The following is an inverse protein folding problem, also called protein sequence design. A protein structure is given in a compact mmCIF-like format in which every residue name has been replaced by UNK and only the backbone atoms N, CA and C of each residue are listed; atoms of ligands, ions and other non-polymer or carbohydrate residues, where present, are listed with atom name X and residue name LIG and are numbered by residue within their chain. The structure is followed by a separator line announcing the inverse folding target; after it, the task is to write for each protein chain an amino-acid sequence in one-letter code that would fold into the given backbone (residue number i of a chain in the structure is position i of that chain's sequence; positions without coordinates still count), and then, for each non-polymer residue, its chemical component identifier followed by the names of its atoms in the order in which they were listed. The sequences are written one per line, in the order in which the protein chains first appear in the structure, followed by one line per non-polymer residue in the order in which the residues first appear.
data_IF_757054242368
#
_entry.id   IF_757054242368
#
_cell.length_a   1.000
_cell.length_b   1.000
_cell.length_c   1.000
_cell.angle_alpha   90.00
_cell.angle_beta   90.00
_cell.angle_gamma   90.00
#
_symmetry.space_group_name_H-M   'P 1'
#
loop_
_entity.id
_entity.type
_entity.pdbx_description
1 polymer ?
#
# COMPACT_ATOMS: atom_id res chain seq x y z
N UNK A 1 0.56 9.33 -14.46
CA UNK A 1 0.18 8.16 -13.84
C UNK A 1 -0.23 7.02 -15.08
N UNK A 2 0.05 6.11 -15.39
CA UNK A 2 -0.28 5.04 -16.02
C UNK A 2 -0.47 3.70 -15.24
N UNK A 3 -1.75 3.07 -15.79
CA UNK A 3 -1.66 1.50 -14.84
C UNK A 3 -1.50 0.33 -15.68
N UNK A 4 -0.22 -0.83 -14.86
CA UNK A 4 -0.39 -1.83 -15.94
C UNK A 4 -1.67 -3.00 -15.41
N UNK A 5 -2.28 -3.29 -16.17
CA UNK A 5 -3.58 -4.50 -15.92
C UNK A 5 -2.92 -6.03 -16.42
N UNK A 6 -2.86 -7.02 -15.39
CA UNK A 6 -2.63 -8.05 -16.09
C UNK A 6 -3.54 -9.20 -15.42
N UNK A 7 -4.61 -9.76 -16.31
CA UNK A 7 -6.22 -10.12 -16.13
C UNK A 7 -6.21 -9.34 -15.05
N UNK A 8 -6.52 -9.99 -13.19
CA UNK A 8 -7.63 -9.34 -12.69
C UNK A 8 -6.83 -8.60 -11.65
N UNK A 9 -5.11 -8.23 -11.39
CA UNK A 9 -4.49 -7.37 -11.00
C UNK A 9 -4.42 -5.96 -11.58
N UNK A 10 -4.28 -5.24 -11.17
CA UNK A 10 -3.93 -4.06 -11.64
C UNK A 10 -3.11 -3.09 -10.53
N UNK A 11 -1.85 -2.15 -11.45
CA UNK A 11 -0.95 -1.85 -10.83
C UNK A 11 -0.21 -0.75 -11.26
N UNK A 12 -0.58 0.63 -10.42
CA UNK A 12 -0.37 2.05 -11.02
C UNK A 12 1.02 2.20 -10.71
N UNK A 13 1.48 2.85 -12.05
CA UNK A 13 3.21 3.55 -11.91
C UNK A 13 3.20 4.69 -12.70
N UNK A 14 4.36 5.55 -12.30
CA UNK A 14 4.70 6.42 -13.27
C UNK A 14 5.02 5.93 -14.81
N UNK A 15 4.03 7.47 -15.77
CA UNK A 15 4.23 6.78 -17.37
C UNK A 15 5.79 6.60 -17.44
N UNK A 16 6.73 6.93 -17.31
CA UNK A 16 8.02 6.72 -17.58
C UNK A 16 8.45 5.53 -17.21
N UNK A 17 7.87 5.25 -16.12
CA UNK A 17 8.81 3.53 -15.69
C UNK A 17 7.64 2.92 -16.40
N UNK A 18 6.69 2.85 -16.66
CA UNK A 18 5.48 1.65 -17.12
C UNK A 18 6.44 1.22 -18.58
N UNK A 19 6.56 2.74 -19.54
CA UNK A 19 6.95 2.64 -20.94
C UNK A 19 8.42 1.15 -20.84
N UNK A 20 9.33 1.78 -19.91
CA UNK A 20 10.37 1.05 -19.70
C UNK A 20 9.85 -0.92 -19.24
N UNK A 21 8.78 -0.69 -18.43
CA UNK A 21 8.41 -2.07 -17.92
C UNK A 21 7.58 -2.64 -19.32
N UNK A 22 6.96 -1.77 -20.03
CA UNK A 22 6.62 -1.96 -21.42
C UNK A 22 7.39 -2.72 -22.24
N UNK A 23 8.38 -2.30 -22.68
CA UNK A 23 9.44 -2.57 -23.42
C UNK A 23 10.21 -4.00 -23.15
N UNK A 24 10.30 -4.09 -21.83
CA UNK A 24 11.21 -5.30 -20.98
C UNK A 24 9.86 -6.41 -21.10
N UNK A 25 8.95 -6.21 -20.86
CA UNK A 25 7.92 -7.33 -20.59
C UNK A 25 7.23 -8.01 -22.09
N UNK A 26 7.22 -6.83 -22.93
CA UNK A 26 6.90 -7.33 -24.04
C UNK A 26 8.36 -8.08 -25.42
N UNK A 27 9.18 -7.57 -24.58
CA UNK A 27 10.53 -8.50 -25.46
C UNK A 27 10.64 -9.54 -24.64
N UNK A 28 10.17 -10.05 -23.89
CA UNK A 28 10.32 -10.97 -22.91
C UNK A 28 9.83 -11.89 -23.35
N UNK A 29 8.11 -11.56 -23.47
CA UNK A 29 7.13 -12.66 -23.57
C UNK A 29 7.08 -13.00 -25.27
N UNK A 30 7.92 -11.93 -25.88
CA UNK A 30 8.22 -12.11 -27.36
C UNK A 30 8.53 -13.25 -27.74
N UNK A 31 9.66 -13.93 -26.85
CA UNK A 31 10.09 -15.16 -26.67
C UNK A 31 9.84 -16.39 -25.97
N UNK A 32 8.66 -16.49 -25.72
CA UNK A 32 8.32 -16.95 -24.92
C UNK A 32 8.73 -17.35 -23.65
N UNK A 33 9.38 -16.65 -22.97
CA UNK A 33 9.89 -16.64 -21.91
C UNK A 33 9.10 -15.68 -20.45
N UNK A 34 8.38 -16.73 -20.13
CA UNK A 34 7.23 -16.28 -19.07
C UNK A 34 8.38 -16.18 -17.63
N UNK A 35 8.10 -15.08 -16.58
CA UNK A 35 9.29 -14.60 -15.57
C UNK A 35 8.05 -13.90 -14.73
N UNK A 36 9.10 -14.25 -13.38
CA UNK A 36 8.00 -13.12 -12.68
C UNK A 36 8.64 -11.75 -12.71
N UNK A 37 7.77 -10.80 -11.97
CA UNK A 37 7.73 -9.49 -12.10
C UNK A 37 8.17 -8.86 -10.48
N UNK A 38 8.48 -8.50 -9.94
CA UNK A 38 8.27 -7.94 -8.56
C UNK A 38 8.04 -6.51 -8.54
N UNK A 39 7.90 -5.91 -7.28
CA UNK A 39 7.35 -4.37 -6.81
C UNK A 39 7.48 -4.29 -5.78
N UNK A 40 7.82 -3.04 -5.04
CA UNK A 40 7.21 -2.72 -3.28
C UNK A 40 5.75 -1.92 -3.06
N UNK A 41 5.06 -2.22 -2.36
CA UNK A 41 4.08 -1.45 -1.63
C UNK A 41 4.53 -0.39 -0.80
N UNK A 42 4.19 1.10 -0.95
CA UNK A 42 4.65 1.55 -0.26
C UNK A 42 3.57 1.56 1.49
N UNK A 43 4.23 2.46 1.84
CA UNK A 43 3.32 2.54 3.39
C UNK A 43 2.08 1.77 4.45
N UNK A 44 2.14 0.39 3.84
CA UNK A 44 1.48 -0.30 5.15
C UNK A 44 2.91 -0.88 5.45
N UNK A 45 2.18 -0.59 7.17
CA UNK A 45 3.58 -0.44 8.39
C UNK A 45 4.13 -1.82 8.14
N UNK A 46 3.94 -3.17 7.49
CA UNK A 46 4.10 -4.34 6.92
C UNK A 46 4.98 -4.31 5.20
N UNK A 47 6.13 -3.32 5.26
CA UNK A 47 6.15 -3.37 3.74
C UNK A 47 6.46 -4.61 2.87
N UNK A 48 5.68 -4.61 2.03
CA UNK A 48 5.06 -5.57 0.97
C UNK A 48 5.83 -5.63 -0.41
N UNK A 49 6.45 -6.77 -0.34
CA UNK A 49 6.98 -7.24 -1.72
C UNK A 49 5.94 -7.98 -2.61
N UNK A 50 5.27 -7.40 -3.71
CA UNK A 50 4.28 -8.38 -4.09
C UNK A 50 5.21 -8.90 -5.51
N UNK A 51 4.65 -9.76 -6.23
CA UNK A 51 4.81 -10.37 -7.63
C UNK A 51 3.79 -11.02 -8.07
N UNK A 52 4.04 -10.91 -9.43
CA UNK A 52 3.14 -11.60 -10.56
C UNK A 52 3.48 -12.41 -11.39
N UNK A 53 4.00 -13.41 -11.58
CA UNK A 53 4.06 -14.59 -12.88
C UNK A 53 3.38 -13.85 -14.31
N UNK A 54 4.38 -13.35 -15.09
CA UNK A 54 3.76 -13.25 -16.62
C UNK A 54 4.08 -14.07 -17.50
N UNK A 55 2.97 -14.41 -18.20
CA UNK A 55 3.63 -15.63 -19.33
C UNK A 55 2.35 -14.78 -20.44
N UNK A 56 3.04 -15.42 -21.77
CA UNK A 56 2.23 -15.09 -22.94
C UNK A 56 0.67 -15.47 -23.39
N UNK A 57 -0.03 -15.99 -22.38
CA UNK A 57 -1.29 -16.53 -22.60
C UNK A 57 -2.48 -15.73 -21.75
N UNK A 58 -1.99 -14.59 -20.73
CA UNK A 58 -2.64 -14.13 -19.98
C UNK A 58 -2.93 -12.37 -21.03
N UNK A 59 -3.98 -11.89 -20.49
CA UNK A 59 -4.37 -10.71 -20.85
C UNK A 59 -3.73 -9.16 -20.38
N UNK A 60 -2.70 -8.88 -21.12
CA UNK A 60 -1.84 -7.83 -21.12
C UNK A 60 -2.42 -6.10 -21.09
N UNK A 61 -2.65 -5.76 -20.35
CA UNK A 61 -2.98 -4.05 -20.81
C UNK A 61 -2.13 -2.96 -20.30
N UNK A 62 -1.76 -2.02 -21.02
CA UNK A 62 -1.21 -1.01 -20.36
C UNK A 62 -1.85 -0.02 -20.69
N UNK A 63 -2.06 1.09 -19.71
CA UNK A 63 -2.99 2.88 -20.39
C UNK A 63 -1.42 3.95 -19.64
N UNK A 64 -1.45 4.28 -20.46
CA UNK A 64 -0.70 5.57 -19.75
C UNK A 64 -1.52 6.59 -19.79
N UNK A 65 -1.28 7.65 -18.49
CA UNK A 65 -1.77 8.67 -18.73
C UNK A 65 -1.86 10.06 -19.04
N UNK A 66 -0.69 10.12 -19.83
CA UNK A 66 -0.14 10.97 -19.93
C UNK A 66 0.02 11.38 -21.82
N UNK A 67 -0.17 12.69 -22.60
CA UNK A 67 -0.11 12.66 -24.15
C UNK A 67 1.18 12.35 -25.04
N UNK A 68 2.29 12.39 -23.68
CA UNK A 68 3.57 12.92 -24.29
C UNK A 68 3.97 11.88 -24.63
N UNK A 69 4.93 11.69 -25.60
CA UNK A 69 6.07 10.49 -25.52
C UNK A 69 7.09 10.76 -24.78
N UNK A 70 7.08 9.14 -24.00
CA UNK A 70 8.07 9.10 -22.73
C UNK A 70 9.36 9.10 -23.54
N UNK A 71 10.40 9.76 -22.72
CA UNK A 71 11.58 9.39 -23.87
C UNK A 71 12.53 8.02 -22.27
N UNK A 72 12.71 7.13 -23.25
CA UNK A 72 13.17 5.67 -22.67
C UNK A 72 14.68 6.20 -22.78
N UNK A 73 15.40 5.78 -21.54
CA UNK A 73 16.30 5.52 -20.97
C UNK A 73 17.49 4.50 -21.52
N UNK A 74 18.33 3.83 -22.39
CA UNK A 74 18.68 2.90 -22.75
C UNK A 74 19.72 2.01 -21.51
N UNK A 75 20.05 3.16 -20.98
CA UNK A 75 21.23 2.33 -19.69
C UNK A 75 20.17 1.65 -18.74
N UNK A 76 19.07 2.62 -18.23
CA UNK A 76 18.03 1.89 -17.12
C UNK A 76 17.10 0.76 -17.62
N UNK A 77 16.66 0.99 -19.34
CA UNK A 77 15.91 -0.41 -19.76
C UNK A 77 16.93 -1.51 -20.04
N UNK A 78 18.37 -1.57 -20.19
CA UNK A 78 19.43 -2.21 -19.97
C UNK A 78 20.13 -2.65 -18.67
N UNK A 79 20.02 -2.39 -17.53
CA UNK A 79 19.07 -2.77 -15.84
C UNK A 79 18.16 -3.51 -15.30
N UNK A 80 16.97 -2.95 -16.11
CA UNK A 80 15.50 -3.92 -16.23
C UNK A 80 16.09 -4.93 -17.00
N UNK A 81 16.48 -4.91 -18.18
CA UNK A 81 16.62 -6.23 -18.96
C UNK A 81 17.59 -7.60 -18.03
N UNK A 82 18.63 -6.81 -17.51
CA UNK A 82 19.46 -7.66 -16.60
C UNK A 82 18.89 -8.10 -15.27
N UNK A 83 17.93 -7.38 -15.02
CA UNK A 83 16.66 -8.35 -13.57
C UNK A 83 16.18 -9.00 -14.53
N UNK A 84 15.24 -8.53 -15.51
CA UNK A 84 14.43 -9.59 -16.00
C UNK A 84 14.66 -10.87 -16.59
N UNK A 85 16.32 -10.98 -16.75
CA UNK A 85 17.05 -12.25 -16.48
C UNK A 85 17.62 -12.95 -15.34
N UNK A 86 17.69 -12.37 -14.57
CA UNK A 86 18.05 -13.08 -13.03
C UNK A 86 16.75 -13.99 -12.77
N UNK A 87 17.23 -14.79 -12.08
CA UNK A 87 16.75 -15.94 -10.89
C UNK A 87 15.80 -15.38 -10.22
N UNK A 88 15.38 -14.43 -9.26
CA UNK A 88 14.59 -13.41 -9.02
C UNK A 88 13.58 -12.63 -9.74
N UNK A 89 13.86 -12.73 -11.02
CA UNK A 89 12.97 -11.51 -12.02
C UNK A 89 13.07 -10.82 -12.15
N UNK A 90 12.04 -10.16 -13.23
CA UNK A 90 12.31 -8.75 -13.06
C UNK A 90 11.97 -7.56 -11.65
N UNK A 91 13.11 -7.51 -11.02
CA UNK A 91 12.72 -5.93 -9.98
C UNK A 91 12.53 -4.84 -10.63
N UNK A 92 11.38 -3.87 -9.95
CA UNK A 92 10.69 -2.73 -10.62
C UNK A 92 11.70 -1.63 -9.73
N UNK A 93 12.27 -0.96 -10.58
CA UNK A 93 13.08 -0.14 -10.39
C UNK A 93 13.35 1.48 -10.50
N UNK A 94 13.43 2.26 -10.23
CA UNK A 94 13.13 3.87 -10.80
C UNK A 94 14.76 3.65 -11.26
N UNK A 95 14.40 5.00 -12.29
CA UNK A 95 15.85 5.58 -12.93
C UNK A 95 16.76 6.20 -11.73
N UNK A 96 16.74 6.50 -10.87
CA UNK A 96 17.35 6.38 -9.68
C UNK A 96 18.03 5.35 -9.03
N UNK A 97 17.66 3.70 -9.64
CA UNK A 97 17.92 2.84 -9.37
C UNK A 97 17.42 2.74 -7.66
N UNK A 98 16.54 3.21 -7.16
CA UNK A 98 15.35 2.92 -6.28
C UNK A 98 14.26 1.57 -6.62
N UNK A 99 14.20 0.86 -5.51
CA UNK A 99 12.87 -0.16 -6.13
C UNK A 99 11.25 1.30 -5.95
N UNK A 100 10.75 1.14 -6.85
CA UNK A 100 9.49 1.57 -7.16
C UNK A 100 8.33 1.50 -6.52
N UNK A 101 7.13 2.43 -5.85
CA UNK A 101 6.37 2.01 -5.76
C UNK A 101 5.22 2.69 -6.42
N UNK A 102 3.96 2.01 -6.48
CA UNK A 102 3.08 2.17 -7.02
C UNK A 102 1.88 3.50 -6.61
N UNK A 103 1.71 4.60 -7.27
CA UNK A 103 1.38 5.40 -6.95
C UNK A 103 -0.27 5.64 -6.50
N UNK A 104 -0.51 5.52 -5.24
CA UNK A 104 -1.84 5.80 -4.85
C UNK A 104 -2.37 7.38 -5.33
N UNK A 105 -3.53 7.51 -5.52
CA UNK A 105 -3.42 8.91 -5.55
C UNK A 105 -4.27 9.46 -4.08
N UNK A 106 -3.23 10.34 -4.07
CA UNK A 106 -3.35 11.16 -2.23
C UNK A 106 -4.36 12.26 -3.28
N UNK A 107 -5.18 12.00 -2.74
CA UNK A 107 -6.49 13.08 -2.57
C UNK A 107 -6.03 13.53 -1.10
N UNK A 108 -5.35 14.51 -0.85
CA UNK A 108 -4.66 15.21 0.45
C UNK A 108 -5.59 16.21 0.73
N UNK A 109 -6.64 15.69 1.76
CA UNK A 109 -7.15 16.48 1.77
C UNK A 109 -7.08 17.64 3.17
N UNK A 110 -6.54 17.98 2.79
CA UNK A 110 -6.06 19.71 3.15
C UNK A 110 -7.79 20.52 3.57
N UNK A 111 -7.91 19.92 4.59
CA UNK A 111 -9.03 20.54 5.32
C UNK A 111 -7.91 21.87 6.25
N UNK A 112 -7.70 22.84 5.60
CA UNK A 112 -6.25 23.83 6.34
C UNK A 112 -7.42 24.31 8.15
N UNK A 113 -6.58 24.37 8.71
CA UNK A 113 -6.82 24.42 10.11
C UNK A 113 -6.12 26.30 9.94
N UNK A 114 -7.40 27.08 10.17
CA UNK A 114 -7.87 28.35 10.11
C UNK A 114 -8.59 28.92 11.56
N UNK A 115 -7.51 29.26 12.10
CA UNK A 115 -7.90 29.53 13.71
C UNK A 115 -8.31 31.04 13.76
N UNK A 116 -9.51 31.66 14.53
CA UNK A 116 -10.06 32.41 16.04
C UNK A 116 -9.90 33.87 15.27
N UNK A 117 -11.18 34.64 15.55
CA UNK A 117 -11.15 35.70 15.99
C UNK A 117 -12.45 35.62 17.81
N UNK A 118 -11.85 36.63 18.62
CA UNK A 118 -12.69 36.82 19.83
C UNK A 118 -12.66 38.26 19.93
N UNK A 119 -13.83 38.88 20.91
CA UNK A 119 -13.73 38.18 22.56
C UNK A 119 -15.40 39.09 22.88
N UNK A 120 -16.32 38.42 23.91
CA UNK A 120 -17.19 39.16 24.17
C UNK A 120 -17.73 38.19 25.22
N UNK A 121 -17.64 37.73 26.86
CA UNK A 121 -17.77 38.63 28.05
C UNK A 121 -19.33 39.00 28.47
N UNK A 122 -19.63 38.73 29.32
CA UNK A 122 -18.83 38.06 30.94
C UNK A 122 -20.29 37.09 31.45
N UNK A 123 -19.65 37.04 32.88
CA UNK A 123 -19.67 35.78 33.97
C UNK A 123 -20.97 35.86 34.87
N UNK A 124 -21.18 35.03 36.13
CA UNK A 124 -22.88 34.51 36.08
C UNK A 124 -23.77 34.89 37.32
N UNK A 125 -24.46 34.40 37.68
CA UNK A 125 -24.21 33.77 39.39
C UNK A 125 -24.53 32.36 38.96
N UNK A 126 -24.14 31.65 40.41
CA UNK A 126 -24.68 30.48 40.99
C UNK A 126 -26.06 30.67 41.81
N UNK A 127 -26.63 29.23 42.20
CA UNK A 127 -27.08 28.87 43.13
C UNK A 127 -27.84 27.75 42.73
N UNK A 128 -27.47 26.37 42.77
CA UNK A 128 -27.29 25.16 44.54
C UNK A 128 -28.67 25.25 45.02
N UNK A 129 -29.03 23.86 44.90
CA UNK A 129 -29.67 22.86 46.20
C UNK A 129 -29.68 21.70 46.13
N UNK A 130 -29.36 20.78 46.64
CA UNK A 130 -29.73 19.48 46.64
C UNK A 130 -28.85 18.43 46.33
N UNK A 131 -27.98 18.15 46.87
CA UNK A 131 -27.39 16.87 47.86
C UNK A 131 -28.23 15.16 47.79
N UNK A 132 -27.79 14.03 47.88
CA UNK A 132 -26.10 13.89 48.25
C UNK A 132 -26.00 12.34 47.47
N UNK A 133 -24.94 12.33 48.14
CA UNK A 133 -23.83 10.81 48.53
C UNK A 133 -24.00 9.99 47.60
N UNK A 134 -22.75 10.14 46.79
CA UNK A 134 -21.56 8.93 46.75
C UNK A 134 -21.41 8.02 47.86
N UNK A 135 -21.03 6.51 47.84
CA UNK A 135 -19.79 6.44 47.32
C UNK A 135 -19.38 4.94 46.84
N UNK A 136 -18.20 4.92 45.93
CA UNK A 136 -17.39 4.54 45.48
C UNK A 136 -17.29 2.50 45.96
N UNK A 137 -16.30 1.69 45.39
CA UNK A 137 -15.36 1.69 44.65
C UNK A 137 -15.33 0.51 43.88
N UNK A 138 -14.29 0.35 43.00
CA UNK A 138 -13.25 -0.92 43.35
C UNK A 138 -13.77 -2.25 41.99
N UNK A 139 -13.17 -2.04 40.57
CA UNK A 139 -12.00 -3.14 40.41
C UNK A 139 -13.06 -4.76 40.51
N UNK A 140 -13.30 -5.51 39.41
CA UNK A 140 -13.15 -6.52 38.36
C UNK A 140 -11.29 -7.44 39.49
N UNK A 141 -11.59 -8.56 39.85
CA UNK A 141 -10.73 -9.78 38.64
C UNK A 141 -11.28 -10.89 38.70
N UNK A 142 -11.33 -11.75 37.38
CA UNK A 142 -11.06 -13.02 37.54
C UNK A 142 -10.36 -13.75 38.54
N UNK A 143 -11.33 -15.13 38.69
CA UNK A 143 -11.06 -16.35 38.60
C UNK A 143 -11.75 -16.99 38.27
N UNK A 144 -11.27 -18.21 37.56
CA UNK A 144 -12.18 -19.70 37.42
C UNK A 144 -11.42 -20.48 38.56
N UNK A 145 -12.35 -21.64 38.88
CA UNK A 145 -12.04 -22.96 38.61
C UNK A 145 -13.31 -23.88 38.30
N UNK A 146 -13.29 -24.99 37.57
CA UNK A 146 -14.22 -25.90 37.42
C UNK A 146 -13.30 -26.84 38.01
N UNK A 147 -14.40 -28.00 38.81
CA UNK A 147 -14.30 -28.90 39.57
C UNK A 147 -14.18 -30.20 38.64
N UNK A 148 -13.55 -30.45 37.71
CA UNK A 148 -13.84 -31.97 37.21
C UNK A 148 -13.38 -33.27 37.58
N UNK A 149 -14.17 -33.86 38.13
CA UNK A 149 -13.70 -34.87 39.51
C UNK A 149 -13.16 -36.43 38.72
N UNK A 150 -11.51 -36.63 39.44
CA UNK A 150 -11.45 -38.36 39.08
C UNK A 150 -12.15 -39.17 38.01
N UNK A 151 -12.08 -39.57 36.86
CA UNK A 151 -12.75 -41.31 36.76
C UNK A 151 -11.23 -42.11 36.44
N UNK A 152 -10.87 -42.49 37.55
CA UNK A 152 -10.13 -43.79 36.66
C UNK A 152 -10.97 -44.80 36.61
N UNK A 153 -10.45 -45.16 36.37
CA UNK A 153 -10.74 -46.83 35.18
C UNK A 153 -9.61 -47.62 34.69
N UNK A 154 -9.44 -48.70 35.26
CA UNK A 154 -8.69 -49.72 35.09
C UNK A 154 -8.95 -50.52 33.78
#
# INVERSE_FOLDING_TARGET
MGTLKYDDVSVDFDDRLLAHLEIVIVQKLRRHEAFLMTWQHGDSAAGGRSGIWLHTGASLMFRFGGRDKVVVDHEWLAALMVSANSPMGLVVSGDDGGMRHPSHDDHDNDHGDGRAHDNGHAPPPSDDDGRAAAPTDGQDPATEPAPDGDHQHD
#
